data_IF_831196045033
#
_entry.id   IF_831196045033
#
_cell.length_a   1.000
_cell.length_b   1.000
_cell.length_c   1.000
_cell.angle_alpha   90.00
_cell.angle_beta   90.00
_cell.angle_gamma   90.00
#
_symmetry.space_group_name_H-M   'P 1'
#
loop_
_entity.id
_entity.type
_entity.pdbx_description
1 polymer ?
#
# COMPACT_ATOMS: atom_id res chain seq x y z
N UNK A 1 30.48 1.97 2.14
CA UNK A 1 30.23 2.40 3.30
C UNK A 1 30.12 3.56 3.83
N UNK A 2 29.03 4.60 4.44
CA UNK A 2 28.77 5.64 4.55
C UNK A 2 29.74 6.48 5.31
N UNK A 3 29.87 8.00 4.73
CA UNK A 3 31.25 8.73 4.83
C UNK A 3 30.87 8.92 6.67
N UNK A 4 32.33 9.23 7.32
CA UNK A 4 31.79 9.86 8.71
C UNK A 4 30.46 10.26 9.16
N UNK A 5 30.02 11.64 8.72
CA UNK A 5 28.96 11.87 8.70
C UNK A 5 27.54 11.86 8.05
N UNK A 6 28.00 10.74 7.04
CA UNK A 6 26.84 10.23 6.13
C UNK A 6 25.82 9.57 7.25
N UNK A 7 24.44 9.87 6.15
CA UNK A 7 23.29 9.34 7.45
C UNK A 7 22.51 8.46 6.07
N UNK A 8 21.94 7.40 6.25
CA UNK A 8 20.61 6.55 5.80
C UNK A 8 19.08 7.01 6.47
N UNK A 9 18.82 7.25 4.81
CA UNK A 9 17.05 8.02 5.13
C UNK A 9 16.31 6.50 4.63
N UNK A 10 15.38 6.02 5.08
CA UNK A 10 14.67 5.28 5.36
C UNK A 10 13.18 6.13 5.16
N UNK A 11 13.03 5.85 3.71
CA UNK A 11 11.12 6.71 3.23
C UNK A 11 10.19 5.71 3.38
N UNK A 12 8.97 5.46 4.24
CA UNK A 12 8.32 4.98 4.07
C UNK A 12 6.70 6.04 4.01
N UNK A 13 6.82 5.70 2.14
CA UNK A 13 5.72 6.50 1.62
C UNK A 13 4.03 4.98 1.66
N UNK A 14 3.28 5.32 3.02
CA UNK A 14 2.63 4.03 3.59
C UNK A 14 1.38 4.39 1.87
N UNK A 15 1.40 5.33 1.12
CA UNK A 15 0.09 5.29 -0.25
C UNK A 15 0.02 4.21 -0.92
N UNK A 16 1.06 2.82 -1.01
CA UNK A 16 1.37 2.13 -1.27
C UNK A 16 0.23 0.98 -1.05
N UNK A 17 0.07 0.92 0.47
CA UNK A 17 -0.92 0.17 1.04
C UNK A 17 -2.61 0.86 1.41
N UNK A 18 -3.40 -0.08 0.87
CA UNK A 18 -4.42 0.19 0.75
C UNK A 18 -5.63 0.62 1.94
N UNK A 19 -5.07 -0.03 3.25
CA UNK A 19 -4.98 0.30 4.35
C UNK A 19 -4.93 1.99 5.03
N UNK A 20 -3.67 1.77 4.89
CA UNK A 20 -3.25 3.21 5.11
C UNK A 20 -3.84 4.79 4.40
N UNK A 21 -4.57 4.29 3.31
CA UNK A 21 -5.47 5.02 2.10
C UNK A 21 -6.55 5.07 3.12
N UNK A 22 -7.23 4.04 3.59
CA UNK A 22 -8.77 4.13 4.01
C UNK A 22 -8.54 4.74 5.47
N UNK A 23 -7.84 4.92 6.31
CA UNK A 23 -7.51 5.58 7.45
C UNK A 23 -7.18 6.64 7.18
N UNK A 24 -6.97 7.22 5.56
CA UNK A 24 -6.92 8.73 5.54
C UNK A 24 -8.30 9.14 4.82
N UNK A 25 -9.45 8.68 4.54
CA UNK A 25 -10.82 8.37 3.68
C UNK A 25 -11.90 9.41 5.00
N UNK A 26 -11.27 9.86 6.34
CA UNK A 26 -12.04 10.34 7.10
C UNK A 26 -12.32 11.81 6.95
N UNK A 27 -12.45 12.55 5.70
CA UNK A 27 -13.05 13.68 5.37
C UNK A 27 -14.16 13.71 3.91
N UNK A 28 -14.37 14.85 4.17
CA UNK A 28 -15.69 15.42 2.99
C UNK A 28 -14.61 15.33 1.72
N UNK A 29 -14.59 14.26 0.96
CA UNK A 29 -14.08 13.74 -0.66
C UNK A 29 -14.57 14.25 -1.64
N UNK A 30 -14.98 14.65 -3.00
CA UNK A 30 -15.48 14.72 -3.59
C UNK A 30 -16.18 13.59 -4.81
N UNK A 31 -15.57 12.76 -4.77
CA UNK A 31 -16.09 11.64 -4.97
C UNK A 31 -15.68 9.96 -3.91
N UNK A 32 -16.64 9.28 -3.56
CA UNK A 32 -16.69 8.03 -2.44
C UNK A 32 -15.25 7.29 -2.24
N UNK A 33 -15.15 7.30 -1.36
CA UNK A 33 -13.39 6.28 -1.79
C UNK A 33 -13.57 4.50 -1.78
N UNK A 34 -12.74 4.47 -2.79
CA UNK A 34 -13.66 2.91 -3.22
C UNK A 34 -13.26 1.91 -2.14
N UNK A 35 -14.19 0.99 -2.42
CA UNK A 35 -15.13 -0.25 -1.59
C UNK A 35 -13.60 -1.17 -1.09
N UNK A 36 -12.76 -0.84 -0.70
CA UNK A 36 -11.85 -1.88 -0.43
C UNK A 36 -12.05 -3.11 0.48
N UNK A 37 -13.26 -2.56 1.65
CA UNK A 37 -13.41 -4.27 2.30
C UNK A 37 -13.76 -5.07 0.79
N UNK A 38 -14.94 -5.01 0.12
CA UNK A 38 -15.70 -5.72 -1.22
C UNK A 38 -14.79 -5.97 -2.16
N UNK A 39 -13.28 -5.27 -2.25
CA UNK A 39 -12.14 -5.63 -3.35
C UNK A 39 -11.07 -6.66 -1.99
N UNK A 40 -11.17 -6.38 -0.61
CA UNK A 40 -10.52 -7.63 -0.11
C UNK A 40 -11.40 -8.78 -0.18
N UNK A 41 -12.52 -8.82 -0.15
CA UNK A 41 -13.26 -9.99 -0.15
C UNK A 41 -13.04 -10.90 -1.78
N UNK A 42 -13.62 -10.13 -2.59
CA UNK A 42 -12.88 -10.25 -4.27
C UNK A 42 -12.33 -11.49 -4.07
N UNK A 43 -10.76 -10.62 -3.49
CA UNK A 43 -9.79 -11.01 -3.82
C UNK A 43 -9.02 -12.58 -3.18
N UNK A 44 -10.35 -12.37 -2.27
CA UNK A 44 -10.34 -13.98 -1.04
C UNK A 44 -11.01 -14.88 -2.23
N UNK A 45 -11.84 -14.54 -2.79
CA UNK A 45 -12.36 -15.25 -3.43
C UNK A 45 -12.24 -16.43 -4.63
N UNK A 46 -11.12 -15.68 -4.92
CA UNK A 46 -10.06 -15.47 -6.22
C UNK A 46 -8.82 -16.64 -5.79
N UNK A 47 -8.55 -15.95 -4.85
CA UNK A 47 -7.01 -16.46 -4.45
C UNK A 47 -6.65 -16.75 -2.90
N UNK A 48 -8.18 -17.50 -2.06
CA UNK A 48 -8.32 -17.65 -0.51
C UNK A 48 -7.51 -16.71 0.19
N UNK A 49 -7.67 -16.71 1.62
CA UNK A 49 -7.39 -15.94 2.57
C UNK A 49 -5.89 -15.42 3.06
N UNK A 50 -5.27 -16.36 2.32
CA UNK A 50 -3.85 -16.23 2.42
C UNK A 50 -2.94 -15.23 1.57
N UNK A 51 -2.10 -14.96 1.88
CA UNK A 51 -0.97 -14.28 0.50
C UNK A 51 -0.22 -14.49 0.92
N UNK A 52 -0.04 -15.46 -0.33
CA UNK A 52 1.37 -15.70 -1.05
C UNK A 52 2.44 -15.17 -1.20
N UNK A 53 3.92 -15.15 -0.48
CA UNK A 53 4.91 -14.30 -0.58
C UNK A 53 6.00 -14.95 -1.48
N UNK A 54 6.01 -15.04 -2.52
CA UNK A 54 7.52 -15.93 -3.06
C UNK A 54 6.79 -17.69 -3.31
N UNK A 55 7.61 -18.46 -2.86
CA UNK A 55 7.25 -19.99 -2.49
C UNK A 55 6.66 -20.07 -1.58
N UNK A 56 6.25 -19.62 -0.32
CA UNK A 56 5.64 -19.57 0.59
C UNK A 56 4.38 -18.66 1.52
N UNK A 57 3.37 -18.80 2.12
CA UNK A 57 2.00 -17.85 2.62
C UNK A 57 3.19 -16.38 3.72
N UNK A 58 3.08 -15.51 3.36
CA UNK A 58 3.25 -14.67 4.01
C UNK A 58 2.57 -13.47 4.82
N UNK A 59 2.06 -13.29 5.26
CA UNK A 59 0.90 -12.34 6.10
C UNK A 59 1.36 -11.15 6.64
N UNK A 60 3.15 -10.80 6.89
CA UNK A 60 3.10 -10.03 7.04
C UNK A 60 4.94 -9.84 6.63
N UNK A 61 4.95 -8.26 6.40
CA UNK A 61 6.58 -7.96 6.04
C UNK A 61 7.25 -8.46 7.91
N UNK A 62 8.58 -8.70 8.14
CA UNK A 62 9.10 -8.98 9.34
C UNK A 62 9.09 -7.28 9.83
N UNK A 63 8.55 -7.37 10.98
CA UNK A 63 8.77 -6.40 11.87
C UNK A 63 10.88 -6.68 12.31
N UNK A 64 11.00 -5.31 13.35
CA UNK A 64 12.38 -5.42 13.51
C UNK A 64 13.27 -4.87 12.52
N UNK A 65 13.01 -3.98 11.84
CA UNK A 65 14.33 -3.25 11.19
C UNK A 65 14.60 -2.36 11.66
N UNK A 66 14.45 -2.02 12.97
CA UNK A 66 15.14 -0.98 14.10
C UNK A 66 16.05 -1.77 14.76
N UNK A 67 16.08 -2.79 15.23
CA UNK A 67 16.72 -4.02 15.46
C UNK A 67 18.18 -4.02 14.73
N UNK A 68 17.88 -4.32 13.18
CA UNK A 68 18.98 -4.25 12.22
C UNK A 68 19.56 -3.22 12.37
N UNK A 69 18.75 -2.09 12.08
CA UNK A 69 19.63 -0.86 12.31
C UNK A 69 20.69 -0.74 13.53
N UNK A 70 19.91 -0.90 14.59
CA UNK A 70 20.98 -0.97 15.85
C UNK A 70 21.64 -1.64 15.70
N UNK A 71 21.97 -3.07 15.13
CA UNK A 71 23.17 -4.05 15.30
C UNK A 71 24.47 -3.59 14.41
N UNK A 72 23.57 -3.17 12.87
CA UNK A 72 24.37 -2.23 12.19
C UNK A 72 25.37 -0.69 12.72
N UNK A 73 24.72 -1.23 13.95
CA UNK A 73 25.95 0.67 14.51
C UNK A 73 24.67 1.66 14.43
N UNK A 74 23.57 2.07 14.11
CA UNK A 74 23.04 3.06 13.87
C UNK A 74 22.45 3.20 15.33
N UNK A 75 22.17 4.59 15.24
CA UNK A 75 21.23 4.85 16.75
C UNK A 75 19.69 4.94 16.57
N UNK A 76 19.10 4.93 17.34
CA UNK A 76 17.36 4.92 17.18
C UNK A 76 17.09 6.30 15.80
N UNK A 77 16.45 5.71 15.25
CA UNK A 77 15.89 6.79 14.55
C UNK A 77 15.25 8.08 14.73
N UNK A 78 15.39 9.44 14.30
CA UNK A 78 14.50 10.15 14.07
C UNK A 78 13.88 10.55 12.91
N UNK A 79 12.46 10.71 13.45
CA UNK A 79 11.60 10.16 12.50
C UNK A 79 10.79 11.70 12.05
N UNK A 80 10.47 11.84 10.87
CA UNK A 80 10.09 13.06 10.49
C UNK A 80 9.11 12.77 9.80
N UNK A 81 8.09 13.17 10.00
CA UNK A 81 6.08 13.63 9.21
C UNK A 81 6.36 14.41 8.60
N UNK A 82 6.38 14.20 7.27
CA UNK A 82 5.97 14.97 5.97
C UNK A 82 4.53 14.56 5.60
N UNK A 83 4.16 16.05 6.04
CA UNK A 83 2.38 15.92 5.30
C UNK A 83 2.29 15.72 4.14
N UNK A 84 1.14 15.02 3.91
CA UNK A 84 0.90 15.30 2.40
C UNK A 84 -0.37 15.59 2.08
N UNK A 85 -1.05 14.51 2.32
CA UNK A 85 -3.26 14.74 2.61
C UNK A 85 -3.24 15.28 1.06
N UNK A 86 -2.65 15.73 -0.01
CA UNK A 86 -3.37 15.73 -1.28
C UNK A 86 -4.35 14.31 -1.31
N UNK A 87 -5.29 14.99 -1.69
CA UNK A 87 -6.45 14.74 -2.50
C UNK A 87 -6.35 14.19 -4.09
N UNK A 88 -6.42 12.71 -4.60
CA UNK A 88 -6.21 12.32 -5.80
C UNK A 88 -7.58 11.83 -6.48
N UNK A 89 -8.01 12.19 -7.49
CA UNK A 89 -9.01 11.20 -8.26
C UNK A 89 -8.61 10.19 -8.65
N UNK A 90 -9.25 9.40 -8.97
CA UNK A 90 -8.92 7.52 -9.58
C UNK A 90 -10.09 7.22 -10.38
N UNK A 91 -9.88 6.88 -11.81
CA UNK A 91 -10.82 5.83 -12.31
C UNK A 91 -10.64 4.72 -11.63
N UNK A 92 -11.73 3.93 -12.30
CA UNK A 92 -11.76 2.74 -12.23
C UNK A 92 -10.24 1.76 -12.42
N UNK A 93 -9.91 2.18 -14.19
CA UNK A 93 -8.76 1.90 -14.60
C UNK A 93 -7.39 1.75 -13.80
N UNK A 94 -7.20 3.33 -13.06
CA UNK A 94 -6.50 3.40 -11.75
C UNK A 94 -6.19 2.30 -10.84
N UNK A 95 -7.50 2.47 -10.13
CA UNK A 95 -8.00 1.36 -9.33
C UNK A 95 -7.39 -0.01 -9.43
N UNK A 96 -7.56 -0.46 -10.84
CA UNK A 96 -7.65 -1.68 -11.35
C UNK A 96 -6.01 -2.32 -11.71
N UNK A 97 -5.50 -0.92 -12.03
CA UNK A 97 -4.03 -1.20 -12.34
C UNK A 97 -2.93 -1.23 -11.07
N UNK A 98 -3.43 -0.01 -10.13
CA UNK A 98 -3.33 -0.42 -8.61
C UNK A 98 -3.02 -1.46 -8.18
N UNK A 99 -4.43 -2.27 -7.96
CA UNK A 99 -4.50 -3.76 -7.73
C UNK A 99 -3.66 -5.01 -8.01
N UNK A 100 -3.26 -4.84 -9.12
CA UNK A 100 -2.66 -5.67 -9.83
C UNK A 100 -1.02 -5.20 -9.97
N UNK A 101 -0.63 -4.06 -9.83
CA UNK A 101 0.45 -3.64 -9.52
C UNK A 101 0.85 -4.34 -7.74
N UNK A 102 0.32 -4.40 -6.67
CA UNK A 102 0.40 -5.02 -5.84
C UNK A 102 0.95 -6.48 -5.59
N UNK A 103 1.82 -6.58 -4.98
CA UNK A 103 2.57 -7.96 -5.06
C UNK A 103 1.21 -9.26 -4.31
N UNK A 104 0.58 -8.95 -3.29
CA UNK A 104 -0.80 -10.06 -3.25
C UNK A 104 -2.09 -9.98 -4.14
N UNK A 105 -1.97 -9.12 -5.07
CA UNK A 105 -2.53 -9.34 -6.49
C UNK A 105 -2.06 -9.36 -8.03
N UNK A 106 -1.00 -9.90 -7.72
CA UNK A 106 -0.14 -9.85 -9.00
C UNK A 106 -0.88 -10.73 -10.13
N UNK A 107 -0.61 -10.56 -11.62
CA UNK A 107 -1.67 -10.86 -12.51
C UNK A 107 -1.95 -12.41 -12.38
N UNK A 108 -0.48 -13.57 -12.33
CA UNK A 108 -0.10 -14.48 -12.46
C UNK A 108 -0.20 -15.15 -10.94
N UNK A 109 -0.91 -14.84 -9.83
CA UNK A 109 -1.83 -15.35 -9.17
C UNK A 109 -3.11 -16.29 -9.16
N UNK A 110 -3.68 -15.13 -10.24
CA UNK A 110 -4.60 -15.58 -10.74
C UNK A 110 -5.14 -16.87 -11.81
N UNK A 111 -3.87 -17.03 -12.51
CA UNK A 111 -3.53 -17.95 -13.43
C UNK A 111 -4.69 -17.55 -14.74
N UNK A 112 -4.99 -18.62 -15.04
CA UNK A 112 -6.40 -18.29 -16.38
C UNK A 112 -7.91 -17.18 -15.92
N UNK A 113 -7.89 -17.27 -14.52
CA UNK A 113 -9.04 -16.67 -13.98
C UNK A 113 -8.14 -14.92 -13.81
N UNK A 114 -7.76 -14.43 -14.38
CA UNK A 114 -7.36 -12.94 -14.25
C UNK A 114 -8.16 -12.45 -14.88
N UNK A 115 -8.60 -12.72 -16.32
CA UNK A 115 -9.89 -11.56 -16.72
C UNK A 115 -11.00 -11.59 -15.76
N UNK A 116 -11.63 -12.99 -15.37
CA UNK A 116 -12.80 -13.02 -14.47
C UNK A 116 -12.76 -12.16 -13.31
N UNK A 117 -11.84 -12.17 -12.76
CA UNK A 117 -11.29 -11.43 -11.51
C UNK A 117 -11.81 -9.57 -11.76
N UNK A 118 -10.51 -9.47 -13.45
CA UNK A 118 -10.48 -8.19 -13.28
C UNK A 118 -12.16 -7.66 -14.04
N UNK A 119 -12.80 -8.60 -14.36
CA UNK A 119 -14.19 -7.90 -14.69
C UNK A 119 -15.02 -7.67 -13.46
N UNK A 120 -14.66 -8.83 -12.45
CA UNK A 120 -15.61 -8.87 -11.34
C UNK A 120 -15.09 -7.52 -10.04
N UNK A 121 -13.95 -7.50 -10.50
CA UNK A 121 -13.49 -5.83 -9.87
C UNK A 121 -13.76 -4.58 -10.32
N UNK A 122 -13.98 -4.53 -11.65
CA UNK A 122 -14.92 -3.35 -12.41
C UNK A 122 -16.08 -3.41 -11.97
N UNK A 123 -16.61 -4.86 -11.58
CA UNK A 123 -17.86 -4.45 -11.50
C UNK A 123 -18.45 -3.80 -10.03
N UNK A 124 -18.08 -4.20 -9.30
CA UNK A 124 -17.56 -3.93 -8.02
C UNK A 124 -17.30 -2.21 -7.83
N UNK A 125 -16.34 -2.04 -8.74
CA UNK A 125 -15.75 -0.18 -8.87
C UNK A 125 -16.76 0.80 -9.47
N UNK A 126 -17.74 0.15 -10.35
CA UNK A 126 -18.98 1.06 -10.99
C UNK A 126 -20.30 1.15 -10.40
N UNK A 127 -20.39 -0.56 -9.69
CA UNK A 127 -21.66 0.04 -8.91
C UNK A 127 -21.36 0.85 -7.52
N UNK A 128 -20.27 1.00 -6.96
CA UNK A 128 -19.73 2.19 -6.15
C UNK A 128 -19.58 3.76 -6.43
N UNK A 129 -19.41 3.23 -7.87
CA UNK A 129 -19.50 5.45 -7.99
C UNK A 129 -19.78 4.81 -9.71
N UNK A 130 -21.35 5.45 -9.73
CA UNK A 130 -21.76 5.46 -11.22
C UNK A 130 -20.98 6.85 -12.37
N UNK A 131 -19.96 7.46 -11.48
CA UNK A 131 -19.13 7.67 -12.27
C UNK A 131 -17.88 7.52 -13.06
N UNK A 132 -17.49 6.44 -12.36
CA UNK A 132 -16.15 5.45 -12.15
C UNK A 132 -14.84 6.55 -11.66
N UNK A 133 -15.45 7.77 -10.74
CA UNK A 133 -14.70 8.39 -10.15
C UNK A 133 -14.23 8.00 -8.82
N UNK A 134 -13.40 8.19 -8.24
CA UNK A 134 -12.97 7.81 -6.51
C UNK A 134 -11.92 8.82 -6.46
N UNK A 135 -12.02 9.38 -4.61
CA UNK A 135 -11.06 10.14 -4.28
C UNK A 135 -10.49 9.44 -3.09
N UNK A 136 -9.39 9.23 -2.98
CA UNK A 136 -8.00 9.17 -2.34
C UNK A 136 -7.50 9.69 -1.49
N UNK A 137 -7.60 10.28 -0.63
CA UNK A 137 -5.97 11.18 0.70
C UNK A 137 -4.96 10.55 0.37
N UNK A 138 -3.89 10.78 0.09
CA UNK A 138 -2.52 10.16 0.09
C UNK A 138 -2.15 10.42 1.64
N UNK A 139 -2.03 9.68 2.66
CA UNK A 139 -1.55 9.32 3.89
C UNK A 139 -0.12 10.40 4.13
N UNK A 140 0.42 11.22 5.13
CA UNK A 140 1.16 11.76 5.34
C UNK A 140 2.66 10.45 4.83
N UNK A 141 3.81 10.85 4.55
CA UNK A 141 4.80 10.15 4.27
C UNK A 141 6.37 10.29 5.63
N UNK A 142 7.07 8.80 6.23
CA UNK A 142 7.36 9.07 7.31
C UNK A 142 8.85 9.42 6.85
N UNK A 143 9.74 10.14 7.39
CA UNK A 143 11.08 9.82 6.97
C UNK A 143 11.50 9.49 8.30
N UNK A 144 12.56 8.05 8.15
CA UNK A 144 13.34 7.60 8.81
C UNK A 144 15.03 7.96 9.28
N UNK A 145 15.63 8.70 9.86
CA UNK A 145 16.66 9.16 9.68
C UNK A 145 17.69 8.32 10.37
N UNK A 146 18.37 7.62 10.21
CA UNK A 146 19.37 6.95 11.01
C UNK A 146 20.69 7.54 11.06
N UNK A 147 21.72 7.45 12.00
CA UNK A 147 22.82 8.28 12.01
C UNK A 147 23.94 6.83 12.67
N UNK A 148 25.34 6.99 12.49
CA UNK A 148 25.73 6.07 13.32
C UNK A 148 25.81 6.46 14.93
N UNK A 149 26.52 5.79 15.26
CA UNK A 149 26.40 5.69 16.70
C UNK A 149 28.49 6.17 16.75
N UNK A 150 28.53 7.44 17.39
CA UNK A 150 30.13 7.38 17.29
C UNK A 150 30.58 7.01 18.40
#
# INVERSE_FOLDING_TARGET
MLDRDGVAVQIDAPSYRCDALAEAATADLPHPFPPEEAIVELRGRYLGPDTRAGQGIRNSSPDGEDAVFTDAGFAAAREVVVPDGRVLERTVDDLVAMRFSSSPSAPHLFGHRVHEFESDLRQILVDASPSGRFSVRLPHNILRIWRQRH
#
